data_IF_785862190652
#
_entry.id   IF_785862190652
#
_cell.length_a   1.000
_cell.length_b   1.000
_cell.length_c   1.000
_cell.angle_alpha   90.00
_cell.angle_beta   90.00
_cell.angle_gamma   90.00
#
_symmetry.space_group_name_H-M   'P 1'
#
loop_
_entity.id
_entity.type
_entity.pdbx_description
1 polymer ?
#
# COMPACT_ATOMS: atom_id res chain seq x y z
N UNK A 1 -43.84 17.59 14.92
CA UNK A 1 -43.92 17.20 15.18
C UNK A 1 -42.64 15.66 14.99
N UNK A 2 -41.69 15.59 15.32
CA UNK A 2 -40.50 14.63 15.13
C UNK A 2 -40.44 13.52 16.46
N UNK A 3 -40.95 12.27 15.74
CA UNK A 3 -41.06 10.70 16.46
C UNK A 3 -39.77 10.83 17.14
N UNK A 4 -39.15 10.97 18.07
CA UNK A 4 -37.42 10.95 18.99
C UNK A 4 -37.98 8.92 19.04
N UNK A 5 -37.54 8.23 17.68
CA UNK A 5 -37.42 6.87 17.58
C UNK A 5 -36.87 6.49 18.77
N UNK A 6 -37.09 5.07 19.88
CA UNK A 6 -36.71 4.71 21.06
C UNK A 6 -35.30 4.29 20.32
N UNK A 7 -34.24 4.20 21.34
CA UNK A 7 -33.05 3.39 20.74
C UNK A 7 -32.95 2.55 20.47
N UNK A 8 -33.91 1.22 21.09
CA UNK A 8 -34.61 -0.35 20.36
C UNK A 8 -34.80 0.02 18.93
N UNK A 9 -35.69 0.68 18.61
CA UNK A 9 -35.83 1.05 17.42
C UNK A 9 -34.94 1.51 16.37
N UNK A 10 -34.10 2.05 16.62
CA UNK A 10 -33.19 2.66 16.06
C UNK A 10 -31.63 1.27 16.02
N UNK A 11 -31.72 0.92 16.29
CA UNK A 11 -30.84 -0.61 16.38
C UNK A 11 -31.69 -1.21 15.77
N UNK A 12 -32.71 -2.02 15.75
CA UNK A 12 -33.40 -2.68 14.98
C UNK A 12 -33.51 -2.45 13.63
N UNK A 13 -33.17 -1.18 13.50
CA UNK A 13 -33.92 -0.65 11.84
C UNK A 13 -32.06 -0.82 11.31
N UNK A 14 -30.70 -0.20 11.93
CA UNK A 14 -29.51 -0.84 11.90
C UNK A 14 -29.36 -2.13 11.20
N UNK A 15 -29.90 -2.83 12.11
CA UNK A 15 -29.76 -4.34 11.99
C UNK A 15 -30.57 -5.11 11.03
N UNK A 16 -31.71 -4.36 10.59
CA UNK A 16 -32.29 -4.98 9.19
C UNK A 16 -31.41 -4.17 7.94
N UNK A 17 -30.98 -3.14 8.07
CA UNK A 17 -30.51 -2.42 6.94
C UNK A 17 -29.62 -3.34 6.56
N UNK A 18 -28.71 -3.70 7.60
CA UNK A 18 -27.23 -4.85 7.62
C UNK A 18 -27.64 -6.11 7.05
N UNK A 19 -28.53 -6.12 7.32
CA UNK A 19 -28.97 -7.69 7.07
C UNK A 19 -29.62 -8.01 6.22
N UNK A 20 -30.56 -7.37 5.32
CA UNK A 20 -31.28 -7.01 4.19
C UNK A 20 -30.97 -6.36 2.84
N UNK A 21 -29.52 -5.74 3.01
CA UNK A 21 -29.29 -5.07 2.07
C UNK A 21 -27.89 -5.61 0.93
N UNK A 22 -28.12 -6.17 0.60
CA UNK A 22 -26.24 -6.54 -0.29
C UNK A 22 -26.10 -5.66 -0.98
N UNK A 23 -25.04 -5.18 -0.40
CA UNK A 23 -23.89 -3.98 -1.34
C UNK A 23 -23.36 -4.64 -2.62
N UNK A 24 -24.10 -3.89 -3.74
CA UNK A 24 -22.58 -4.07 -4.73
C UNK A 24 -21.27 -3.18 -4.61
N UNK A 25 -20.53 -4.03 -4.40
CA UNK A 25 -19.09 -2.99 -4.11
C UNK A 25 -18.52 -2.81 -5.44
N UNK A 26 -18.69 -3.52 -6.72
CA UNK A 26 -19.12 -3.14 -7.89
C UNK A 26 -19.21 -1.63 -8.45
N UNK A 27 -20.20 -1.03 -7.94
CA UNK A 27 -21.01 -0.25 -8.55
C UNK A 27 -20.37 0.76 -7.26
N UNK A 28 -20.39 0.68 -6.20
CA UNK A 28 -19.92 1.72 -5.16
C UNK A 28 -18.30 1.90 -5.32
N UNK A 29 -17.40 0.89 -5.92
CA UNK A 29 -16.31 1.50 -6.00
C UNK A 29 -16.19 1.93 -7.72
N UNK A 30 -17.06 1.85 -8.93
CA UNK A 30 -16.68 2.77 -9.89
C UNK A 30 -17.88 4.02 -9.53
N UNK A 31 -18.68 4.39 -8.97
CA UNK A 31 -19.15 5.99 -7.66
C UNK A 31 -17.97 6.10 -7.14
N UNK A 32 -17.28 5.61 -6.43
CA UNK A 32 -15.89 6.40 -5.88
C UNK A 32 -14.99 6.69 -6.96
N UNK A 33 -15.03 6.01 -8.16
CA UNK A 33 -14.06 6.49 -8.71
C UNK A 33 -14.21 7.16 -9.89
N UNK A 34 -15.24 7.47 -10.21
CA UNK A 34 -15.80 8.52 -11.05
C UNK A 34 -16.06 10.07 -10.08
N UNK A 35 -16.36 9.51 -9.16
CA UNK A 35 -16.43 10.56 -7.80
C UNK A 35 -14.90 11.88 -7.69
N UNK A 36 -14.04 10.55 -7.71
CA UNK A 36 -12.63 11.89 -7.28
C UNK A 36 -11.27 11.69 -8.69
N UNK A 37 -11.71 10.61 -9.46
CA UNK A 37 -10.58 10.60 -10.31
C UNK A 37 -11.08 11.17 -11.55
N UNK A 38 -10.35 11.21 -12.11
CA UNK A 38 -10.45 11.44 -14.02
C UNK A 38 -10.24 10.27 -14.98
N UNK A 39 -11.07 10.14 -15.68
CA UNK A 39 -11.49 8.79 -16.21
C UNK A 39 -9.98 8.34 -17.28
N UNK A 40 -9.19 9.59 -17.17
CA UNK A 40 -7.58 9.62 -18.22
C UNK A 40 -6.67 9.45 -17.38
N UNK A 41 -6.44 9.62 -15.85
CA UNK A 41 -5.50 9.14 -15.32
C UNK A 41 -4.56 8.41 -15.35
N UNK A 42 -3.49 8.71 -14.52
CA UNK A 42 -3.21 7.22 -13.95
C UNK A 42 -2.78 7.43 -12.41
N UNK A 43 -2.69 6.40 -11.30
CA UNK A 43 -3.15 6.09 -10.23
C UNK A 43 -2.34 5.45 -9.15
N UNK A 44 -1.47 5.89 -8.50
CA UNK A 44 -0.91 5.23 -7.81
C UNK A 44 -2.30 4.53 -6.86
N UNK A 45 -1.88 2.82 -6.56
CA UNK A 45 -2.55 1.95 -5.81
C UNK A 45 -1.91 1.93 -4.50
N UNK A 46 -3.05 1.61 -3.27
CA UNK A 46 -1.64 1.40 -1.81
C UNK A 46 -2.79 0.11 -1.68
N UNK A 47 -2.63 -0.86 -1.37
CA UNK A 47 -2.67 -1.94 -0.20
C UNK A 47 -2.00 -1.74 1.06
N UNK A 48 -3.28 -2.04 2.06
CA UNK A 48 -3.32 -2.00 3.08
C UNK A 48 -4.17 -2.76 3.87
N UNK A 49 -3.78 -3.75 5.11
CA UNK A 49 -4.30 -4.05 6.04
C UNK A 49 -4.96 -3.95 7.11
N UNK A 50 -5.59 -3.62 8.07
CA UNK A 50 -6.77 -3.40 9.10
C UNK A 50 -6.74 -4.53 9.56
N UNK A 51 -6.59 -4.78 11.08
CA UNK A 51 -6.77 -5.79 12.03
C UNK A 51 -7.32 -5.42 13.46
N UNK A 52 -8.39 -5.74 14.29
CA UNK A 52 -9.04 -5.65 15.30
C UNK A 52 -9.66 -6.49 15.47
N UNK A 53 -9.89 -6.74 17.09
CA UNK A 53 -10.42 -7.44 17.73
C UNK A 53 -11.93 -6.50 18.38
N UNK A 54 -13.37 -7.80 17.77
CA UNK A 54 -14.43 -7.45 17.86
C UNK A 54 -15.39 -8.49 18.96
N UNK A 55 -14.86 -8.09 20.42
CA UNK A 55 -15.20 -9.55 21.30
C UNK A 55 -14.36 -10.27 21.28
N UNK A 56 -14.93 -11.35 20.66
CA UNK A 56 -14.15 -12.88 20.43
C UNK A 56 -13.97 -13.01 18.76
N UNK A 57 -14.33 -12.23 17.93
CA UNK A 57 -14.69 -11.96 16.57
C UNK A 57 -13.06 -11.34 16.29
N UNK A 58 -12.01 -11.72 15.29
CA UNK A 58 -10.97 -11.08 14.63
C UNK A 58 -11.63 -10.51 13.48
N UNK A 59 -11.76 -8.80 13.13
CA UNK A 59 -12.07 -8.48 11.82
C UNK A 59 -10.66 -8.22 11.43
N UNK A 60 -10.19 -8.78 10.47
CA UNK A 60 -8.91 -8.78 9.19
C UNK A 60 -9.22 -8.25 8.22
N UNK A 61 -9.56 -6.96 7.51
CA UNK A 61 -9.47 -6.36 6.40
C UNK A 61 -8.55 -6.15 5.22
N UNK A 62 -8.54 -6.73 4.43
CA UNK A 62 -7.49 -6.55 2.97
C UNK A 62 -8.05 -5.53 1.99
N UNK A 63 -7.35 -4.22 2.39
CA UNK A 63 -7.67 -2.84 1.62
C UNK A 63 -7.16 -2.08 0.55
N UNK A 64 -7.53 -2.45 -0.80
CA UNK A 64 -6.69 -1.74 -2.17
C UNK A 64 -7.37 -0.14 -2.33
N UNK A 65 -7.14 0.93 -2.04
CA UNK A 65 -7.48 2.22 -2.52
C UNK A 65 -6.41 2.75 -3.52
N UNK A 66 -6.81 4.05 -3.48
CA UNK A 66 -6.01 5.05 -4.54
C UNK A 66 -5.21 6.11 -3.70
N UNK A 67 -3.91 6.35 -3.93
CA UNK A 67 -3.71 7.46 -2.81
C UNK A 67 -4.25 8.65 -4.00
N UNK A 68 -4.65 9.90 -3.13
CA UNK A 68 -5.18 11.08 -3.39
C UNK A 68 -5.07 12.03 -2.57
N UNK A 69 -4.19 13.25 -2.90
CA UNK A 69 -4.19 14.39 -2.44
C UNK A 69 -3.81 14.04 -0.87
N UNK A 70 -2.53 13.19 -0.33
CA UNK A 70 -1.86 12.81 0.87
C UNK A 70 -2.86 11.73 1.66
N UNK A 71 -4.35 11.72 0.97
CA UNK A 71 -5.23 10.17 1.67
C UNK A 71 -5.24 9.03 1.26
N UNK A 72 -5.31 8.18 1.38
CA UNK A 72 -5.79 6.50 0.75
C UNK A 72 -7.58 6.71 0.45
N UNK A 73 -7.84 6.28 -0.48
CA UNK A 73 -9.04 7.08 -1.08
C UNK A 73 -9.34 5.11 -0.89
N UNK A 74 -10.49 4.56 -0.04
CA UNK A 74 -10.52 3.10 -0.30
C UNK A 74 -11.51 2.60 -1.77
N UNK A 75 -10.96 1.43 -2.25
CA UNK A 75 -11.73 1.47 -3.45
C UNK A 75 -12.74 -0.14 -3.22
N UNK A 76 -11.75 -0.85 -2.94
CA UNK A 76 -12.03 -2.35 -2.75
C UNK A 76 -11.62 -2.56 -1.20
N UNK A 77 -12.56 -3.78 -0.42
CA UNK A 77 -11.91 -4.91 0.70
C UNK A 77 -12.64 -5.51 0.48
N UNK A 78 -11.86 -6.53 1.21
CA UNK A 78 -12.18 -7.61 1.33
C UNK A 78 -12.28 -8.43 3.39
N UNK A 79 -12.82 -8.96 3.76
CA UNK A 79 -12.68 -9.40 5.07
C UNK A 79 -12.04 -11.01 4.85
N UNK A 80 -10.69 -11.08 5.51
CA UNK A 80 -9.97 -12.31 5.71
C UNK A 80 -10.28 -13.01 6.60
N UNK A 81 -11.37 -14.17 6.50
CA UNK A 81 -11.18 -15.15 7.50
C UNK A 81 -10.34 -15.95 7.89
N UNK A 82 -9.57 -15.53 8.43
CA UNK A 82 -8.03 -15.60 9.28
C UNK A 82 -7.54 -14.74 9.73
N UNK A 83 -6.57 -15.34 10.46
CA UNK A 83 -5.46 -14.75 11.14
C UNK A 83 -4.42 -14.10 10.68
N UNK A 84 -3.70 -13.27 11.16
CA UNK A 84 -2.03 -13.17 10.42
C UNK A 84 -2.28 -12.27 9.33
N UNK A 85 -1.17 -12.11 8.43
CA UNK A 85 -0.96 -11.37 7.34
C UNK A 85 -2.19 -12.35 5.86
N UNK A 86 -2.08 -11.29 5.26
CA UNK A 86 -3.07 -11.55 3.40
C UNK A 86 -2.07 -12.53 3.11
N UNK A 87 -2.03 -13.38 2.11
CA UNK A 87 -1.55 -14.39 1.52
C UNK A 87 -1.26 -13.71 0.04
N UNK A 88 -0.44 -13.85 -0.81
CA UNK A 88 -0.56 -13.83 -2.16
C UNK A 88 -1.38 -14.09 -3.19
N UNK A 89 -2.18 -14.79 -3.36
CA UNK A 89 -3.77 -15.17 -3.77
C UNK A 89 -4.70 -13.64 -3.62
N UNK A 90 -4.72 -13.79 -1.84
CA UNK A 90 -5.58 -12.79 -1.89
C UNK A 90 -4.91 -10.94 -2.34
N UNK A 91 -3.94 -10.85 -2.58
CA UNK A 91 -3.35 -10.02 -3.05
C UNK A 91 -3.80 -9.44 -4.26
N UNK A 92 -3.49 -10.67 -5.50
CA UNK A 92 -3.66 -10.63 -6.29
C UNK A 92 -4.99 -10.52 -6.92
N UNK A 93 -5.91 -11.53 -6.31
CA UNK A 93 -7.56 -11.17 -7.02
C UNK A 93 -7.61 -9.60 -6.70
N UNK A 94 -7.67 -9.17 -5.31
CA UNK A 94 -8.09 -7.67 -5.59
C UNK A 94 -7.52 -6.95 -6.58
N UNK A 95 -6.17 -6.91 -6.82
CA UNK A 95 -5.60 -5.91 -7.90
C UNK A 95 -6.60 -6.62 -9.05
N UNK A 96 -6.65 -8.17 -9.56
CA UNK A 96 -7.36 -8.29 -10.55
C UNK A 96 -8.53 -7.45 -10.38
N UNK A 97 -9.38 -7.97 -9.56
CA UNK A 97 -10.57 -6.90 -9.18
C UNK A 97 -10.67 -5.78 -10.01
N UNK A 98 -9.50 -4.50 -9.60
CA UNK A 98 -9.16 -3.63 -10.22
C UNK A 98 -8.86 -3.12 -11.47
N UNK A 99 -8.12 -4.22 -11.71
CA UNK A 99 -7.62 -4.35 -13.75
C UNK A 99 -8.60 -4.37 -14.69
N UNK A 100 -9.72 -6.06 -13.93
CA UNK A 100 -10.86 -5.93 -14.98
C UNK A 100 -11.73 -4.77 -14.68
N UNK A 101 -12.26 -4.18 -13.77
CA UNK A 101 -13.04 -3.32 -13.78
C UNK A 101 -12.68 -1.74 -14.58
N UNK A 102 -11.47 -0.94 -14.16
CA UNK A 102 -11.27 -0.11 -14.49
C UNK A 102 -9.97 0.06 -15.35
N UNK A 103 -9.20 -0.90 -15.74
CA UNK A 103 -8.06 -1.09 -16.70
C UNK A 103 -6.81 -1.15 -15.95
N UNK A 104 -5.80 -2.04 -16.60
CA UNK A 104 -4.10 -1.58 -15.97
C UNK A 104 -3.77 -0.26 -16.29
N UNK A 105 -4.12 0.30 -17.54
CA UNK A 105 -3.30 1.49 -18.01
C UNK A 105 -3.84 2.41 -16.87
N UNK A 106 -5.11 2.30 -16.29
CA UNK A 106 -5.24 3.01 -15.11
C UNK A 106 -3.69 3.23 -14.35
N UNK A 107 -3.38 2.62 -13.86
CA UNK A 107 -2.54 2.01 -12.82
C UNK A 107 -1.24 2.91 -13.00
N UNK A 108 -0.67 3.94 -11.94
CA UNK A 108 0.88 4.06 -12.18
C UNK A 108 1.89 3.25 -11.45
N UNK A 109 0.90 2.86 -10.63
CA UNK A 109 2.09 2.05 -9.74
C UNK A 109 1.51 1.33 -8.04
N UNK A 110 1.97 0.51 -7.35
CA UNK A 110 1.24 -0.06 -6.00
C UNK A 110 2.22 0.13 -4.88
N UNK A 111 2.00 0.98 -4.22
CA UNK A 111 2.40 1.28 -2.61
C UNK A 111 1.85 0.46 -1.39
N UNK A 112 2.69 -0.32 -0.84
CA UNK A 112 2.59 -0.69 0.15
C UNK A 112 3.72 -1.04 0.99
N UNK A 113 3.40 -1.52 2.18
CA UNK A 113 4.23 -1.46 3.80
C UNK A 113 4.46 -3.08 3.72
N UNK A 114 5.67 -2.94 4.58
CA UNK A 114 6.89 -3.75 4.64
C UNK A 114 5.78 -5.45 5.24
N UNK A 115 4.47 -5.21 5.33
CA UNK A 115 3.45 -6.69 5.13
C UNK A 115 3.41 -7.28 4.09
N UNK A 116 3.31 -6.56 3.23
CA UNK A 116 2.86 -6.70 1.14
C UNK A 116 4.67 -7.52 0.96
N UNK A 117 5.12 -8.06 1.39
CA UNK A 117 6.74 -8.43 0.98
C UNK A 117 6.21 -10.09 0.38
N UNK A 118 7.40 -10.70 -0.39
CA UNK A 118 6.89 -12.00 -0.91
C UNK A 118 7.32 -12.53 -1.84
N UNK A 119 8.34 -13.29 -2.17
CA UNK A 119 9.17 -13.97 -3.49
C UNK A 119 8.04 -13.90 -4.59
N UNK A 120 7.14 -14.56 -4.37
CA UNK A 120 5.97 -15.29 -5.05
C UNK A 120 4.85 -13.92 -5.74
N UNK A 121 4.60 -12.99 -4.59
CA UNK A 121 4.40 -11.82 -4.98
C UNK A 121 5.09 -10.45 -5.75
N UNK A 122 6.18 -10.50 -5.47
CA UNK A 122 7.17 -9.69 -6.00
C UNK A 122 7.05 -10.52 -7.71
N UNK A 123 7.45 -11.10 -7.81
CA UNK A 123 7.19 -11.98 -8.81
C UNK A 123 6.29 -12.22 -9.63
N UNK A 124 5.06 -12.15 -9.27
CA UNK A 124 3.52 -11.80 -9.98
C UNK A 124 3.90 -10.56 -10.99
N UNK A 125 3.93 -8.95 -9.48
CA UNK A 125 4.08 -7.58 -9.88
C UNK A 125 5.58 -7.46 -11.17
N UNK A 126 6.25 -7.78 -11.13
CA UNK A 126 7.56 -7.85 -12.39
C UNK A 126 6.51 -8.85 -13.60
N UNK A 127 6.08 -9.88 -13.42
CA UNK A 127 5.62 -10.76 -14.44
C UNK A 127 4.08 -9.75 -15.30
N UNK A 128 3.35 -8.93 -14.57
CA UNK A 128 2.63 -8.20 -14.75
C UNK A 128 2.81 -6.87 -15.20
N UNK A 129 4.58 -6.40 -15.55
CA UNK A 129 5.01 -5.06 -15.44
C UNK A 129 4.32 -3.85 -14.83
N UNK A 130 3.98 -4.32 -13.80
CA UNK A 130 3.31 -3.13 -12.60
C UNK A 130 4.07 -2.60 -12.02
N UNK A 131 4.34 -1.18 -12.01
CA UNK A 131 5.65 -0.57 -11.16
C UNK A 131 4.79 -0.78 -9.63
N UNK A 132 6.21 -1.18 -9.12
CA UNK A 132 5.72 -1.14 -7.23
C UNK A 132 6.90 -0.25 -6.60
N UNK A 133 6.26 -0.08 -5.66
CA UNK A 133 7.33 0.80 -4.06
C UNK A 133 6.73 0.09 -2.98
N UNK A 134 7.61 -0.75 -2.61
CA UNK A 134 7.28 -1.72 -1.42
C UNK A 134 8.33 -1.58 -0.58
N UNK A 135 7.75 -1.08 0.75
CA UNK A 135 8.51 -0.96 2.21
C UNK A 135 9.06 -2.64 2.41
N UNK A 136 10.21 -2.35 2.86
CA UNK A 136 10.73 -3.80 3.56
C UNK A 136 11.17 -3.70 4.91
N UNK A 137 11.61 -4.58 5.13
CA UNK A 137 12.04 -4.82 6.70
C UNK A 137 13.73 -4.73 6.81
N UNK A 138 14.17 -4.00 7.70
CA UNK A 138 15.57 -3.09 7.54
C UNK A 138 16.53 -4.68 7.80
N UNK A 139 16.06 -5.76 8.10
CA UNK A 139 16.85 -6.52 8.44
C UNK A 139 16.65 -7.98 7.59
N UNK A 140 16.01 -7.66 6.35
CA UNK A 140 15.89 -8.64 5.03
C UNK A 140 17.20 -8.49 4.44
N UNK A 141 17.53 -10.05 4.20
CA UNK A 141 18.94 -10.24 3.66
C UNK A 141 18.73 -10.10 2.69
N UNK A 142 20.21 -9.32 1.80
CA UNK A 142 20.27 -8.98 0.19
C UNK A 142 22.09 -9.77 0.23
N UNK A 143 22.58 -9.22 -0.89
CA UNK A 143 23.98 -9.73 -0.97
C UNK A 143 25.06 -8.20 -1.14
N UNK A 144 26.29 -8.18 -0.65
CA UNK A 144 27.19 -7.06 -0.88
C UNK A 144 27.40 -7.39 -2.33
N UNK A 145 28.62 -6.56 -2.73
CA UNK A 145 29.15 -6.24 -3.94
C UNK A 145 30.42 -7.88 -4.08
N UNK A 146 30.63 -8.84 -3.00
CA UNK A 146 31.39 -9.59 -3.35
C UNK A 146 30.41 -11.25 -3.06
N UNK A 147 29.03 -10.50 -3.28
CA UNK A 147 27.51 -11.61 -3.41
C UNK A 147 27.38 -12.50 -1.72
N UNK A 148 28.48 -11.65 -0.63
CA UNK A 148 27.70 -12.54 0.41
C UNK A 148 27.00 -11.90 1.09
N UNK A 149 25.97 -12.80 1.99
CA UNK A 149 24.61 -11.91 2.70
C UNK A 149 24.91 -10.83 3.74
N UNK A 150 24.24 -9.98 3.63
CA UNK A 150 24.18 -9.06 4.44
C UNK A 150 22.80 -8.76 4.86
N UNK A 151 22.29 -7.70 5.79
CA UNK A 151 21.02 -7.26 5.95
C UNK A 151 20.64 -5.40 5.22
N UNK A 152 20.05 -5.23 4.33
CA UNK A 152 19.84 -4.05 3.85
C UNK A 152 20.20 -2.84 4.82
N UNK A 153 20.12 -3.20 5.64
CA UNK A 153 20.39 -1.57 6.40
C UNK A 153 21.86 -1.70 6.87
N UNK A 154 22.48 -2.41 6.21
CA UNK A 154 23.89 -2.22 6.34
C UNK A 154 24.23 -1.84 4.93
N UNK A 155 23.62 -1.68 4.02
CA UNK A 155 23.94 -0.59 2.98
C UNK A 155 23.91 0.66 2.87
N UNK A 156 23.03 1.24 4.56
CA UNK A 156 22.40 2.36 4.63
C UNK A 156 23.31 2.77 5.93
N UNK A 157 24.19 2.24 6.69
CA UNK A 157 24.50 2.44 7.88
C UNK A 157 25.54 4.23 7.97
N UNK A 158 25.95 4.67 6.64
CA UNK A 158 26.83 5.80 6.92
C UNK A 158 26.00 6.75 6.65
N UNK A 159 24.23 6.74 6.18
CA UNK A 159 23.90 7.50 6.03
C UNK A 159 22.68 8.58 7.40
N UNK A 160 22.88 9.68 6.82
CA UNK A 160 22.92 10.87 8.00
C UNK A 160 21.09 10.75 8.53
N UNK A 161 20.86 11.43 9.49
CA UNK A 161 19.68 11.36 9.91
C UNK A 161 19.18 12.13 8.70
N UNK A 162 17.76 12.00 8.54
CA UNK A 162 17.07 12.77 7.39
C UNK A 162 17.32 13.00 6.05
N UNK A 163 18.71 12.23 5.81
CA UNK A 163 18.85 11.75 4.01
C UNK A 163 18.70 10.63 3.77
N UNK A 164 18.29 11.01 2.57
CA UNK A 164 17.89 9.36 1.38
C UNK A 164 19.39 9.24 0.95
N UNK A 165 19.17 7.65 0.38
CA UNK A 165 20.13 7.43 -0.69
C UNK A 165 19.29 6.50 -1.67
N UNK A 166 19.57 6.55 -2.52
CA UNK A 166 18.99 5.57 -3.79
C UNK A 166 20.47 4.53 -4.44
N UNK A 167 20.73 3.77 -3.92
CA UNK A 167 21.95 2.62 -4.86
C UNK A 167 21.65 2.57 -5.96
N UNK A 168 22.87 2.79 -6.67
CA UNK A 168 23.76 2.46 -8.00
C UNK A 168 23.27 0.76 -7.99
N UNK A 169 22.40 0.52 -8.79
CA UNK A 169 22.59 -0.56 -9.20
C UNK A 169 21.47 -1.54 -8.81
N UNK A 170 20.67 -2.94 -9.39
CA UNK A 170 19.79 -3.56 -8.71
C UNK A 170 20.61 -4.48 -7.47
N UNK A 171 19.70 -5.22 -6.44
CA UNK A 171 20.08 -6.10 -5.21
C UNK A 171 19.47 -7.14 -5.65
N UNK A 172 19.67 -7.88 -5.83
CA UNK A 172 18.86 -9.35 -5.19
C UNK A 172 17.71 -9.33 -3.75
N UNK A 173 16.33 -9.02 -4.14
CA UNK A 173 15.76 -9.53 -3.03
C UNK A 173 14.95 -10.60 -2.96
N UNK A 174 14.69 -11.34 -1.92
CA UNK A 174 14.03 -12.41 -2.47
C UNK A 174 13.93 -12.70 -3.62
N UNK A 175 15.54 -13.08 -4.34
CA UNK A 175 15.48 -13.93 -5.78
C UNK A 175 15.33 -12.99 -6.77
N UNK A 176 14.72 -11.67 -6.44
CA UNK A 176 14.53 -10.67 -8.05
C UNK A 176 15.17 -9.82 -7.95
N UNK A 177 15.94 -9.18 -8.64
CA UNK A 177 16.96 -8.03 -9.18
C UNK A 177 15.95 -6.77 -9.11
N UNK A 178 16.21 -5.75 -8.24
CA UNK A 178 15.22 -4.82 -7.73
C UNK A 178 15.99 -4.08 -6.97
N UNK A 179 15.81 -2.67 -7.68
CA UNK A 179 16.70 -1.63 -6.74
C UNK A 179 16.25 -1.11 -5.45
N UNK A 180 17.09 -0.75 -5.17
CA UNK A 180 16.59 -0.26 -3.20
C UNK A 180 16.93 1.53 -3.24
N UNK A 181 16.16 1.96 -2.15
CA UNK A 181 16.32 3.10 -1.85
C UNK A 181 15.93 2.91 -0.35
N UNK A 182 16.72 3.95 0.48
CA UNK A 182 16.57 4.12 1.76
C UNK A 182 16.70 5.37 2.71
N UNK A 183 15.83 5.69 3.35
CA UNK A 183 15.71 6.50 4.39
C UNK A 183 16.38 6.61 5.88
N UNK A 184 17.30 7.21 6.31
CA UNK A 184 17.44 7.52 7.67
C UNK A 184 16.41 8.17 8.29
N UNK A 185 15.71 7.89 8.88
CA UNK A 185 14.74 8.45 9.97
C UNK A 185 15.43 9.42 10.74
N UNK A 186 14.36 10.44 11.43
CA UNK A 186 14.70 11.27 12.69
C UNK A 186 15.11 10.05 13.79
N UNK A 187 14.47 9.29 13.99
CA UNK A 187 14.18 8.69 15.19
C UNK A 187 15.19 7.27 15.06
N UNK A 188 16.07 7.48 14.26
CA UNK A 188 17.25 6.34 13.35
C UNK A 188 16.85 5.33 13.02
N UNK A 189 15.51 5.24 12.77
CA UNK A 189 15.31 3.80 12.27
C UNK A 189 14.92 4.14 10.34
N UNK A 190 14.81 3.11 9.84
CA UNK A 190 15.05 2.94 7.89
C UNK A 190 13.91 2.81 7.38
N UNK A 191 13.56 3.41 6.79
CA UNK A 191 12.49 3.52 5.71
C UNK A 191 13.03 2.89 4.17
N UNK A 192 12.82 1.99 4.13
CA UNK A 192 13.48 1.00 2.55
C UNK A 192 12.81 0.78 2.10
N UNK A 193 12.78 1.20 0.97
CA UNK A 193 11.70 0.90 -0.45
C UNK A 193 12.57 -0.01 -1.09
N UNK A 194 12.01 -1.05 -2.09
CA UNK A 194 12.30 -1.68 -3.26
C UNK A 194 11.30 -1.29 -4.23
N UNK A 195 11.65 -1.35 -5.62
CA UNK A 195 11.06 -1.05 -6.82
C UNK A 195 12.03 -1.79 -7.73
N UNK A 196 10.92 -2.18 -8.87
CA UNK A 196 11.92 -2.42 -10.40
C UNK A 196 12.26 -1.68 -11.32
N UNK A 197 12.37 -0.77 -11.21
CA UNK A 197 12.27 0.50 -11.71
C UNK A 197 13.87 1.38 -11.38
N UNK A 198 13.74 2.56 -11.47
CA UNK A 198 14.90 3.28 -11.23
C UNK A 198 14.60 3.82 -9.69
N UNK A 199 15.26 4.15 -8.54
CA UNK A 199 14.93 4.75 -7.26
C UNK A 199 15.09 6.20 -7.37
N UNK A 200 15.56 6.54 -7.94
CA UNK A 200 15.41 8.12 -7.87
C UNK A 200 14.33 9.17 -6.94
N UNK A 201 13.35 8.77 -7.23
CA UNK A 201 12.24 9.38 -6.66
C UNK A 201 11.06 8.40 -5.79
N UNK A 202 11.64 6.98 -5.39
CA UNK A 202 11.51 5.95 -4.64
C UNK A 202 11.03 6.33 -3.35
N UNK A 203 11.47 7.14 -2.79
CA UNK A 203 11.01 7.66 -1.52
C UNK A 203 9.88 8.86 -1.55
N UNK A 204 10.18 9.92 -2.01
CA UNK A 204 9.17 10.77 -2.04
C UNK A 204 7.65 9.98 -2.84
N UNK A 205 7.54 8.96 -3.89
CA UNK A 205 6.95 8.34 -4.43
C UNK A 205 5.89 7.25 -3.28
N UNK A 206 6.75 6.67 -2.55
CA UNK A 206 6.03 5.69 -1.36
C UNK A 206 5.15 7.07 -0.34
N UNK A 207 5.59 7.91 -0.04
CA UNK A 207 5.41 9.45 0.61
C UNK A 207 3.93 9.48 0.48
N UNK A 208 3.59 9.16 -1.30
CA UNK A 208 2.00 9.43 -1.61
C UNK A 208 1.17 8.50 -0.48
N UNK A 209 1.69 6.96 -0.09
CA UNK A 209 1.09 6.30 0.98
C UNK A 209 0.42 6.98 1.74
N UNK A 210 1.47 7.57 2.61
CA UNK A 210 2.07 7.59 3.94
C UNK A 210 0.79 8.86 4.38
N UNK A 211 0.03 9.54 3.74
CA UNK A 211 -0.75 10.88 4.09
C UNK A 211 0.15 12.08 4.76
N UNK A 212 -0.68 12.79 5.54
CA UNK A 212 -0.07 13.55 6.41
C UNK A 212 0.54 13.22 7.24
N UNK A 213 0.73 12.17 7.60
CA UNK A 213 1.14 11.84 9.04
C UNK A 213 2.26 11.87 9.48
N UNK A 214 3.35 11.50 8.67
CA UNK A 214 4.92 11.84 8.18
C UNK A 214 5.62 12.92 7.40
N UNK A 215 4.31 13.87 6.58
CA UNK A 215 4.70 14.64 5.72
C UNK A 215 6.17 16.08 6.07
N UNK A 216 5.67 15.94 7.87
CA UNK A 216 7.15 16.73 8.46
C UNK A 216 8.20 16.69 7.96
N UNK A 217 8.79 15.06 7.96
CA UNK A 217 9.83 15.03 7.56
C UNK A 217 10.48 14.88 6.31
N UNK A 218 9.56 15.59 4.65
CA UNK A 218 9.79 15.82 3.68
C UNK A 218 10.31 16.96 3.27
N UNK A 219 11.32 17.40 2.40
CA UNK A 219 11.49 18.50 2.50
C UNK A 219 10.53 18.91 1.11
N UNK A 220 9.62 20.21 1.51
CA UNK A 220 8.53 20.77 0.58
C UNK A 220 8.67 21.04 -0.69
N UNK A 221 9.96 20.65 -1.38
CA UNK A 221 10.03 20.87 -2.90
C UNK A 221 9.83 19.99 -3.73
N UNK A 222 9.12 18.90 -3.07
CA UNK A 222 8.55 17.68 -3.73
C UNK A 222 6.86 17.73 -4.16
N UNK A 223 6.31 19.09 -3.91
CA UNK A 223 4.87 19.12 -3.72
C UNK A 223 4.38 19.85 -4.83
N UNK A 224 4.94 20.69 -5.96
CA UNK A 224 4.07 21.33 -6.90
C UNK A 224 5.27 21.32 -8.28
N UNK A 225 4.80 20.06 -8.52
CA UNK A 225 5.73 20.05 -10.17
C UNK A 225 4.30 18.80 -10.50
N UNK A 226 3.13 19.11 -10.99
CA UNK A 226 2.30 19.02 -11.97
C UNK A 226 1.30 20.31 -12.36
#
# INVERSE_FOLDING_TARGET
>A
MSSQADKASRYRRLQRFFSGVTIDFEMIAGFIFRLFFVTNGCWYLTMDRTNWKWGKANINILTLGIAFKGITIPIYWELLDKRGDSDTEERIALIQKFIDHFGKSCIAGLLADREFIGQEWLGWLINEQLPFWIRIKDNLLTTDSRGRPIKVKTLFRQLPLSHELSLYGKRNILGHELYVAGMRLVDGDYLIIVTPDYPGSAISVYALSMGNRNAVFMPQRAWFQF
#
